data_IF_203038791452
#
_entry.id   IF_203038791452
#
_cell.length_a   1.000
_cell.length_b   1.000
_cell.length_c   1.000
_cell.angle_alpha   90.00
_cell.angle_beta   90.00
_cell.angle_gamma   90.00
#
_symmetry.space_group_name_H-M   'P 1'
#
loop_
_entity.id
_entity.type
_entity.pdbx_description
1 polymer ?
#
# COMPACT_ATOMS: atom_id res chain seq x y z
N UNK A 1 31.30 1.90 -1.81
CA UNK A 1 30.45 1.73 -2.84
C UNK A 1 29.30 2.47 -2.57
N UNK A 2 28.99 3.53 -1.39
CA UNK A 2 28.13 4.51 -0.98
C UNK A 2 27.65 5.36 -2.04
N UNK A 3 29.01 5.65 -2.40
CA UNK A 3 29.01 7.29 -3.55
C UNK A 3 28.36 6.99 -4.90
N UNK A 4 27.85 5.63 -4.92
CA UNK A 4 26.63 5.12 -7.02
C UNK A 4 25.57 5.31 -6.19
N UNK A 5 24.70 5.57 -4.62
CA UNK A 5 23.48 4.91 -4.34
C UNK A 5 22.54 5.88 -4.89
N UNK A 6 21.36 5.76 -5.74
CA UNK A 6 20.66 6.66 -6.27
C UNK A 6 20.13 7.85 -5.45
N UNK A 7 20.27 8.99 -5.43
CA UNK A 7 19.73 9.95 -4.62
C UNK A 7 18.56 10.36 -4.55
N UNK A 8 17.47 9.72 -5.80
CA UNK A 8 16.35 10.61 -6.28
C UNK A 8 15.26 9.82 -5.37
N UNK A 9 15.53 8.44 -5.44
CA UNK A 9 14.32 6.95 -5.01
C UNK A 9 15.56 5.88 -4.63
N UNK A 10 16.55 6.22 -3.91
CA UNK A 10 16.91 5.07 -3.18
C UNK A 10 16.22 4.90 -1.83
N UNK A 11 16.07 3.49 -1.40
CA UNK A 11 15.32 2.86 -0.23
C UNK A 11 16.12 2.41 0.67
N UNK A 12 16.03 2.66 1.77
CA UNK A 12 17.21 1.93 2.80
C UNK A 12 16.90 0.76 2.96
N UNK A 13 17.85 -0.35 2.96
CA UNK A 13 17.73 -1.88 3.28
C UNK A 13 16.55 -1.72 4.49
N UNK A 14 15.41 -2.94 4.46
CA UNK A 14 14.85 -3.24 5.43
C UNK A 14 14.79 -4.97 5.81
N UNK A 15 14.72 -5.68 6.68
CA UNK A 15 15.17 -6.79 6.75
C UNK A 15 13.40 -7.65 6.67
N UNK A 16 13.65 -8.86 6.56
CA UNK A 16 11.84 -9.33 5.77
C UNK A 16 11.34 -9.28 7.53
N UNK A 17 10.24 -8.51 7.69
CA UNK A 17 9.26 -8.78 8.61
C UNK A 17 7.94 -9.83 8.72
N UNK A 18 8.38 -10.63 7.77
CA UNK A 18 7.41 -11.59 7.19
C UNK A 18 7.13 -12.79 8.92
N UNK A 19 6.03 -12.84 9.23
CA UNK A 19 5.50 -13.20 10.75
C UNK A 19 5.83 -11.88 12.06
N UNK A 20 6.35 -11.17 12.34
CA UNK A 20 5.90 -9.83 13.03
C UNK A 20 4.92 -9.11 13.47
N UNK A 21 3.83 -9.27 12.33
CA UNK A 21 2.97 -8.40 12.71
C UNK A 21 2.47 -8.39 11.45
N UNK A 22 0.97 -7.69 10.86
CA UNK A 22 0.38 -7.98 10.17
C UNK A 22 0.52 -6.40 9.51
N UNK A 23 1.03 -4.81 10.15
CA UNK A 23 0.99 -4.03 9.96
C UNK A 23 2.68 -3.89 9.38
N UNK A 24 3.39 -4.59 9.11
CA UNK A 24 4.98 -4.87 8.70
C UNK A 24 5.31 -5.11 7.82
N UNK A 25 4.28 -6.59 7.20
CA UNK A 25 4.33 -7.45 6.11
C UNK A 25 3.56 -6.43 5.10
N UNK A 26 3.66 -6.41 3.51
CA UNK A 26 3.74 -6.31 2.60
C UNK A 26 1.76 -7.23 2.75
N UNK A 27 0.62 -5.89 2.30
CA UNK A 27 -0.26 -6.37 1.95
C UNK A 27 -0.68 -5.38 0.69
N UNK A 28 -1.52 -6.53 -0.42
CA UNK A 28 -2.00 -5.91 -1.66
C UNK A 28 -2.72 -4.96 -1.14
N UNK A 29 -3.04 -4.17 -2.52
CA UNK A 29 -3.67 -3.06 -2.29
C UNK A 29 -5.55 -3.44 -2.51
N UNK A 30 -6.29 -4.60 -2.62
CA UNK A 30 -7.31 -5.14 -1.87
C UNK A 30 -7.62 -6.13 -0.72
N UNK A 31 -6.04 -6.77 -0.11
CA UNK A 31 -6.57 -6.94 1.26
C UNK A 31 -7.17 -6.42 2.42
N UNK A 32 -7.84 -7.23 3.23
CA UNK A 32 -8.80 -6.23 3.93
C UNK A 32 -7.82 -5.60 5.31
N UNK A 33 -6.67 -6.46 5.78
CA UNK A 33 -5.36 -5.64 6.55
C UNK A 33 -4.54 -4.82 6.24
N UNK A 34 -4.73 -4.33 4.72
CA UNK A 34 -4.75 -3.63 3.64
C UNK A 34 -5.31 -1.67 4.82
N UNK A 35 -4.78 -0.52 5.88
CA UNK A 35 -5.69 0.20 5.69
C UNK A 35 -6.23 1.23 4.58
N UNK A 36 -5.56 0.68 3.67
CA UNK A 36 -5.87 2.15 2.50
C UNK A 36 -6.44 0.54 1.14
N UNK A 37 -7.60 -0.37 1.79
CA UNK A 37 -8.82 -0.62 1.18
C UNK A 37 -8.91 -0.27 -0.14
N UNK A 38 -8.52 -0.80 -1.19
CA UNK A 38 -8.81 -0.13 -2.48
C UNK A 38 -10.10 -1.40 -3.17
N UNK A 39 -11.25 -0.08 -3.34
CA UNK A 39 -12.73 -0.61 -4.22
C UNK A 39 -12.10 -0.89 -5.64
N UNK A 40 -12.63 -1.74 -6.56
CA UNK A 40 -12.24 -2.32 -8.06
C UNK A 40 -13.82 -1.83 -8.75
N UNK A 41 -14.58 -1.46 -8.01
CA UNK A 41 -15.59 -1.06 -8.74
C UNK A 41 -15.57 -0.06 -9.95
N UNK A 42 -15.26 -0.40 -10.68
CA UNK A 42 -15.38 0.36 -12.10
C UNK A 42 -16.27 1.46 -12.70
N UNK A 43 -17.63 1.75 -12.01
CA UNK A 43 -18.19 2.35 -12.28
C UNK A 43 -18.66 3.37 -11.00
N UNK A 44 -19.41 4.82 -10.95
CA UNK A 44 -19.69 4.99 -9.66
C UNK A 44 -21.41 4.64 -9.76
N UNK A 45 -21.57 4.27 -8.79
CA UNK A 45 -23.23 4.00 -8.86
C UNK A 45 -23.82 5.77 -8.45
N UNK A 46 -25.14 5.30 -9.27
CA UNK A 46 -25.91 6.62 -8.65
C UNK A 46 -26.17 7.13 -7.22
N UNK A 47 -25.63 8.39 -7.21
CA UNK A 47 -26.44 8.53 -5.37
C UNK A 47 -27.47 9.67 -5.73
N UNK A 48 -28.51 9.12 -5.03
CA UNK A 48 -29.91 10.01 -4.53
C UNK A 48 -28.94 11.10 -4.22
N UNK A 49 -29.99 12.53 -4.39
CA UNK A 49 -29.04 13.82 -3.96
C UNK A 49 -30.95 13.77 -3.15
N UNK A 50 -31.01 13.58 -1.39
CA UNK A 50 -31.94 14.15 -0.98
C UNK A 50 -32.94 15.25 -1.64
N UNK A 51 -34.33 14.97 -1.36
CA UNK A 51 -34.97 16.12 -2.03
C UNK A 51 -35.29 17.27 -0.79
#
# INVERSE_FOLDING_TARGET
>A
LLMLKPKRYGMEHRENFSGEGEEYIYHSKGHTLNPSQRDWTRYQPWQPVKA
#
